data_IF_847660188851
#
_entry.id   IF_847660188851
#
_cell.length_a   1.000
_cell.length_b   1.000
_cell.length_c   1.000
_cell.angle_alpha   90.00
_cell.angle_beta   90.00
_cell.angle_gamma   90.00
#
_symmetry.space_group_name_H-M   'P 1'
#
loop_
_entity.id
_entity.type
_entity.pdbx_description
1 polymer ?
#
# COMPACT_ATOMS: atom_id res chain seq x y z
N UNK A 1 -28.62 -49.16 1.96
CA UNK A 1 -30.01 -48.88 2.76
C UNK A 1 -29.34 -48.03 3.81
N UNK A 2 -30.24 -46.80 4.14
CA UNK A 2 -29.61 -46.09 5.51
C UNK A 2 -30.33 -46.86 6.70
N UNK A 3 -29.49 -47.11 7.75
CA UNK A 3 -29.51 -47.29 8.89
C UNK A 3 -29.29 -46.67 9.89
N UNK A 4 -29.97 -46.08 11.19
CA UNK A 4 -30.09 -44.89 12.46
C UNK A 4 -29.31 -45.06 12.85
N UNK A 5 -28.31 -43.85 13.37
CA UNK A 5 -27.88 -43.84 14.59
C UNK A 5 -28.12 -42.41 15.44
N UNK A 6 -28.84 -42.04 15.98
CA UNK A 6 -28.93 -40.70 17.44
C UNK A 6 -28.13 -41.18 18.13
N UNK A 7 -27.58 -40.17 18.68
CA UNK A 7 -26.25 -40.13 19.73
C UNK A 7 -25.66 -39.12 20.48
N UNK A 8 -26.22 -38.21 21.43
CA UNK A 8 -25.46 -37.47 22.40
C UNK A 8 -24.96 -35.99 22.07
N UNK A 9 -25.24 -35.00 22.58
CA UNK A 9 -25.03 -33.85 22.61
C UNK A 9 -23.94 -34.18 23.39
N UNK A 10 -22.44 -33.21 22.22
CA UNK A 10 -21.35 -32.96 22.55
C UNK A 10 -21.34 -31.40 23.32
N UNK A 11 -20.64 -31.65 24.24
CA UNK A 11 -20.25 -29.67 24.73
C UNK A 11 -19.52 -29.41 23.69
N UNK A 12 -19.74 -28.51 22.61
CA UNK A 12 -18.88 -28.26 21.88
C UNK A 12 -18.13 -27.01 22.97
N UNK A 13 -17.25 -27.09 23.68
CA UNK A 13 -16.40 -26.21 24.07
C UNK A 13 -15.24 -26.10 22.81
N UNK A 14 -15.61 -25.68 21.94
CA UNK A 14 -14.63 -25.45 21.01
C UNK A 14 -14.12 -23.81 21.02
N UNK A 15 -13.09 -23.52 21.99
CA UNK A 15 -12.32 -22.64 21.84
C UNK A 15 -12.13 -22.18 20.68
N UNK A 16 -12.31 -20.81 19.89
CA UNK A 16 -11.99 -20.56 18.73
C UNK A 16 -10.59 -19.97 18.84
N UNK A 17 -9.61 -20.58 19.15
CA UNK A 17 -8.13 -20.34 19.13
C UNK A 17 -8.14 -19.38 18.03
N UNK A 18 -7.38 -18.07 18.84
CA UNK A 18 -7.29 -17.22 18.07
C UNK A 18 -5.73 -17.17 16.85
N UNK A 19 -5.13 -18.75 17.48
CA UNK A 19 -3.87 -19.32 16.94
C UNK A 19 -3.65 -19.49 15.54
N UNK A 20 -5.03 -19.49 14.49
CA UNK A 20 -5.50 -19.59 13.08
C UNK A 20 -6.18 -18.46 12.39
N UNK A 21 -5.46 -17.71 13.19
CA UNK A 21 -5.74 -16.37 12.15
C UNK A 21 -4.42 -15.93 11.35
N UNK A 22 -4.78 -15.94 9.72
CA UNK A 22 -3.21 -15.11 9.06
C UNK A 22 -3.10 -13.97 9.90
N UNK A 23 -1.98 -14.39 10.42
CA UNK A 23 -1.12 -13.06 10.83
C UNK A 23 -0.76 -12.39 9.36
N UNK A 24 -1.73 -11.21 9.32
CA UNK A 24 -1.10 -10.36 8.21
C UNK A 24 -0.35 -8.94 9.36
N UNK A 25 1.04 -9.76 9.22
CA UNK A 25 1.56 -8.99 10.05
C UNK A 25 2.14 -7.98 8.93
N UNK A 26 1.50 -6.91 8.64
CA UNK A 26 2.30 -5.96 7.85
C UNK A 26 2.96 -4.82 8.47
N UNK A 27 4.25 -5.70 8.94
CA UNK A 27 5.24 -4.89 9.12
C UNK A 27 5.09 -3.38 8.27
N UNK A 28 5.61 -2.23 9.17
CA UNK A 28 5.66 -1.02 8.64
C UNK A 28 6.60 -0.93 7.64
N UNK A 29 7.78 -2.16 7.61
CA UNK A 29 8.85 -1.83 7.05
C UNK A 29 8.68 -2.35 5.43
N UNK A 30 7.41 -2.72 4.79
CA UNK A 30 7.01 -2.47 3.75
C UNK A 30 6.00 -2.02 3.10
N UNK A 31 6.32 -0.85 3.54
CA UNK A 31 4.98 0.80 3.13
C UNK A 31 5.74 0.95 1.83
N UNK A 32 5.10 1.41 1.13
CA UNK A 32 5.76 2.38 -0.51
C UNK A 32 4.97 3.80 -0.37
N UNK A 33 5.00 5.02 -0.40
CA UNK A 33 4.84 5.94 -0.71
C UNK A 33 4.73 6.03 -2.44
N UNK A 34 3.70 6.89 -2.69
CA UNK A 34 3.51 7.44 -4.45
C UNK A 34 2.83 9.04 -3.85
N UNK A 35 3.58 10.11 -4.60
CA UNK A 35 2.42 10.99 -5.33
C UNK A 35 1.96 11.33 -6.35
N UNK A 36 0.57 11.36 -6.01
CA UNK A 36 -0.36 12.01 -7.45
C UNK A 36 -0.88 13.20 -7.26
N UNK A 37 -1.38 13.35 -8.55
CA UNK A 37 -1.56 14.76 -8.86
C UNK A 37 -2.77 14.35 -9.63
N UNK A 38 -3.46 15.44 -9.30
CA UNK A 38 -5.17 15.30 -10.11
C UNK A 38 -5.67 17.09 -10.31
N UNK A 39 -6.30 17.08 -11.92
CA UNK A 39 -7.03 18.56 -11.85
C UNK A 39 -8.14 18.48 -10.54
N UNK A 40 -8.28 19.45 -9.96
CA UNK A 40 -9.37 19.84 -8.91
C UNK A 40 -10.74 19.34 -9.53
N UNK A 41 -10.63 20.22 -10.66
CA UNK A 41 -11.91 20.23 -11.11
C UNK A 41 -12.83 19.12 -12.08
N UNK A 42 -11.38 18.12 -12.60
CA UNK A 42 -11.63 16.97 -13.02
C UNK A 42 -11.45 15.89 -12.65
N UNK A 43 -10.96 15.89 -11.70
CA UNK A 43 -10.27 14.64 -10.96
C UNK A 43 -9.34 13.62 -11.66
N UNK A 44 -8.94 14.48 -13.09
CA UNK A 44 -7.93 13.44 -14.23
C UNK A 44 -6.56 13.69 -13.75
N UNK A 45 -6.06 13.07 -14.18
CA UNK A 45 -4.37 12.71 -14.11
C UNK A 45 -4.35 13.98 -14.52
N UNK A 46 -3.21 14.51 -14.12
CA UNK A 46 -1.78 15.52 -14.54
C UNK A 46 -1.35 15.24 -15.43
N UNK A 47 -0.65 15.92 -16.68
CA UNK A 47 0.31 15.57 -17.52
C UNK A 47 1.09 16.39 -17.87
N UNK A 48 1.88 16.47 -18.47
CA UNK A 48 3.08 16.90 -18.88
C UNK A 48 4.14 17.58 -17.76
N UNK A 49 4.04 17.04 -16.78
CA UNK A 49 4.67 17.42 -15.28
C UNK A 49 6.31 16.70 -15.03
N UNK A 50 7.40 17.34 -15.28
CA UNK A 50 8.23 16.47 -14.48
C UNK A 50 8.44 16.48 -13.02
N UNK A 51 9.18 15.65 -12.59
CA UNK A 51 8.96 15.58 -11.05
C UNK A 51 10.73 15.06 -10.72
N UNK A 52 11.14 15.40 -9.64
CA UNK A 52 12.42 15.00 -8.40
C UNK A 52 11.89 14.67 -7.26
N UNK A 53 12.84 13.30 -7.17
CA UNK A 53 12.23 12.35 -5.29
C UNK A 53 13.47 12.95 -4.78
N UNK A 54 13.23 13.68 -3.53
CA UNK A 54 14.67 14.06 -2.77
C UNK A 54 14.66 13.18 -1.20
N UNK A 55 15.23 12.40 -0.61
CA UNK A 55 15.38 12.44 0.36
C UNK A 55 16.59 12.41 1.73
N UNK A 56 16.46 13.13 2.68
CA UNK A 56 17.27 13.53 3.42
C UNK A 56 18.39 14.60 2.53
N UNK A 57 17.48 15.67 1.99
CA UNK A 57 18.65 16.65 1.11
C UNK A 57 19.28 16.42 0.13
N UNK A 58 19.01 14.93 -0.37
CA UNK A 58 19.83 14.31 -1.46
C UNK A 58 18.74 13.74 -2.57
N UNK A 59 19.03 13.59 -3.54
CA UNK A 59 18.44 13.68 -4.90
C UNK A 59 18.13 11.85 -4.93
N UNK A 60 17.18 11.82 -4.90
CA UNK A 60 17.07 10.09 -5.28
C UNK A 60 17.55 9.61 -6.68
N UNK A 61 17.44 10.59 -7.67
CA UNK A 61 17.51 10.00 -9.09
C UNK A 61 17.56 11.37 -10.20
N UNK A 62 17.70 10.72 -11.24
CA UNK A 62 17.31 11.78 -12.12
C UNK A 62 15.86 12.73 -12.58
N UNK A 63 15.72 13.68 -13.54
CA UNK A 63 14.28 14.25 -13.52
C UNK A 63 13.50 13.35 -14.13
N UNK A 64 12.23 12.63 -14.26
CA UNK A 64 11.68 12.00 -14.26
C UNK A 64 10.27 12.38 -14.59
N UNK A 65 9.16 11.80 -15.39
CA UNK A 65 8.04 12.47 -16.39
C UNK A 65 6.77 11.72 -15.27
N UNK A 66 5.99 12.42 -14.49
CA UNK A 66 4.73 11.85 -13.97
C UNK A 66 4.24 10.84 -15.08
N UNK A 67 3.90 9.50 -14.63
CA UNK A 67 2.82 8.89 -15.38
C UNK A 67 1.95 8.63 -15.04
N UNK A 68 0.52 8.62 -15.80
CA UNK A 68 -0.52 9.08 -15.46
C UNK A 68 -0.97 9.77 -14.36
N UNK A 69 -0.47 10.51 -13.67
CA UNK A 69 0.06 11.49 -12.66
C UNK A 69 0.08 11.01 -11.41
N UNK A 70 1.37 10.13 -11.51
CA UNK A 70 1.98 9.58 -10.73
C UNK A 70 3.44 9.36 -10.47
N UNK A 71 3.86 9.46 -9.10
CA UNK A 71 5.25 9.10 -9.09
C UNK A 71 5.57 7.52 -9.22
N UNK A 72 7.04 7.49 -9.17
CA UNK A 72 6.72 5.80 -8.64
C UNK A 72 7.32 5.29 -7.47
N UNK A 73 6.68 4.25 -6.94
CA UNK A 73 6.94 4.01 -5.52
C UNK A 73 7.97 3.91 -5.10
N UNK A 74 8.33 4.40 -3.73
CA UNK A 74 9.50 4.00 -2.96
C UNK A 74 8.98 3.76 -1.95
N UNK A 75 9.95 2.98 -1.04
CA UNK A 75 9.98 2.57 0.20
C UNK A 75 10.03 3.51 1.17
N UNK A 76 8.88 3.67 2.23
CA UNK A 76 9.31 4.66 3.12
C UNK A 76 10.12 4.07 4.31
N UNK A 77 10.83 3.14 4.38
CA UNK A 77 11.40 2.45 5.18
C UNK A 77 12.70 2.97 4.68
N UNK A 78 12.94 3.05 3.30
CA UNK A 78 14.32 3.40 3.14
C UNK A 78 14.54 4.97 2.88
N UNK A 79 13.33 5.73 2.88
CA UNK A 79 13.13 7.44 2.68
C UNK A 79 12.24 7.88 3.41
N UNK A 80 12.20 7.74 4.78
CA UNK A 80 11.69 8.22 5.73
C UNK A 80 11.07 9.54 5.41
N UNK A 81 11.64 10.41 4.86
CA UNK A 81 11.73 11.76 4.40
C UNK A 81 11.80 12.35 3.21
N UNK A 82 10.79 11.73 3.09
CA UNK A 82 10.90 11.53 1.33
C UNK A 82 10.02 13.15 1.14
N UNK A 83 10.54 13.69 -0.15
CA UNK A 83 10.53 14.91 -0.53
C UNK A 83 10.14 15.15 -2.31
N UNK A 84 9.12 15.72 -2.32
CA UNK A 84 8.72 15.89 -4.12
C UNK A 84 8.79 17.36 -4.18
N UNK A 85 9.65 17.38 -5.88
CA UNK A 85 9.56 18.30 -6.21
C UNK A 85 8.94 18.30 -7.92
N UNK A 86 8.45 19.31 -8.08
CA UNK A 86 7.37 18.52 -9.73
C UNK A 86 7.36 20.43 -10.16
N UNK A 87 7.37 20.37 -11.26
CA UNK A 87 7.12 21.47 -12.15
C UNK A 87 6.83 21.07 -13.49
N UNK A 88 6.10 22.00 -14.22
CA UNK A 88 5.78 21.96 -15.73
C UNK A 88 6.52 22.40 -16.87
N UNK A 89 7.01 21.27 -17.70
CA UNK A 89 7.73 21.42 -19.18
C UNK A 89 6.80 21.93 -19.81
#
# INVERSE_FOLDING_TARGET
>A
MLEHTSGAVGEATGGFGADNLPEHISSDDDLEQIFIFKHTDTGEPVRGMAYKLISNGSSLGDVAQLTGGSTEALSLTDYPNLQLVAWRT
#
